data_IF_245573876967
#
_entry.id   IF_245573876967
#
_cell.length_a   1.000
_cell.length_b   1.000
_cell.length_c   1.000
_cell.angle_alpha   90.00
_cell.angle_beta   90.00
_cell.angle_gamma   90.00
#
_symmetry.space_group_name_H-M   'P 1'
#
loop_
_entity.id
_entity.type
_entity.pdbx_description
1 polymer ?
#
# COMPACT_ATOMS: atom_id res chain seq x y z
N UNK A 1 52.64 -33.60 52.96
CA UNK A 1 52.54 -32.83 52.13
C UNK A 1 51.28 -32.97 50.79
N UNK A 2 49.87 -32.80 51.41
CA UNK A 2 49.23 -33.53 50.25
C UNK A 2 48.68 -32.01 50.34
N UNK A 3 48.38 -32.16 48.56
CA UNK A 3 47.68 -30.83 47.96
C UNK A 3 46.61 -31.12 46.93
N UNK A 4 45.63 -31.25 47.69
CA UNK A 4 43.89 -31.38 46.65
C UNK A 4 43.76 -30.52 45.92
N UNK A 5 43.35 -31.25 44.45
CA UNK A 5 42.52 -30.52 43.90
C UNK A 5 41.07 -30.50 43.72
N UNK A 6 41.20 -28.62 43.85
CA UNK A 6 39.28 -28.45 44.13
C UNK A 6 38.80 -28.33 42.71
N UNK A 7 38.01 -29.23 42.54
CA UNK A 7 37.01 -29.14 41.26
C UNK A 7 35.81 -28.04 41.58
N UNK A 8 35.76 -26.85 40.84
CA UNK A 8 34.95 -25.65 40.82
C UNK A 8 33.93 -26.50 39.96
N UNK A 9 32.52 -26.67 40.05
CA UNK A 9 31.32 -26.94 39.69
C UNK A 9 30.58 -25.57 39.24
N UNK A 10 30.64 -25.37 37.94
CA UNK A 10 30.33 -24.15 36.81
C UNK A 10 28.23 -24.60 36.73
N UNK A 11 27.67 -23.86 37.56
CA UNK A 11 26.35 -23.77 37.89
C UNK A 11 26.02 -22.77 36.45
N UNK A 12 25.47 -23.70 35.07
CA UNK A 12 24.88 -23.00 34.26
C UNK A 12 23.53 -22.41 34.44
N UNK A 13 23.68 -21.12 34.66
CA UNK A 13 22.41 -20.22 34.82
C UNK A 13 21.72 -20.16 33.21
N UNK A 14 20.30 -20.93 33.81
CA UNK A 14 19.72 -21.05 31.64
C UNK A 14 19.07 -19.21 32.58
N UNK A 15 18.98 -18.26 31.70
CA UNK A 15 18.38 -17.74 31.57
C UNK A 15 16.52 -17.11 30.92
N UNK A 16 15.81 -17.67 31.59
CA UNK A 16 14.61 -18.00 30.61
C UNK A 16 14.14 -16.47 29.94
N UNK A 17 14.57 -16.09 28.89
CA UNK A 17 13.71 -14.83 28.34
C UNK A 17 12.15 -14.64 27.50
N UNK A 18 11.41 -14.85 29.19
CA UNK A 18 9.99 -14.17 28.73
C UNK A 18 9.99 -13.14 27.82
N UNK A 19 9.16 -13.23 26.73
CA UNK A 19 9.08 -12.68 25.57
C UNK A 19 8.08 -11.70 26.23
N UNK A 20 8.38 -10.57 26.62
CA UNK A 20 7.13 -9.16 26.95
C UNK A 20 6.77 -9.14 25.52
N UNK A 21 5.35 -9.40 25.84
CA UNK A 21 4.82 -8.88 24.73
C UNK A 21 4.85 -7.41 24.51
N UNK A 22 4.95 -6.73 23.07
CA UNK A 22 5.15 -4.87 23.65
C UNK A 22 3.82 -4.47 23.93
N UNK A 23 4.14 -3.91 25.15
CA UNK A 23 3.08 -3.26 25.56
C UNK A 23 2.35 -2.44 24.05
N UNK A 24 0.63 -2.54 24.12
CA UNK A 24 0.07 -1.72 23.07
C UNK A 24 0.33 -0.48 23.55
N UNK A 25 1.16 0.20 22.45
CA UNK A 25 1.13 1.76 22.65
C UNK A 25 -0.09 2.38 22.65
N UNK A 26 -0.14 3.84 23.63
CA UNK A 26 -1.66 3.98 22.97
C UNK A 26 -1.80 4.50 21.55
N UNK A 27 -2.36 4.81 21.24
CA UNK A 27 -2.55 5.48 19.89
C UNK A 27 -3.42 6.74 20.28
N UNK A 28 -2.96 7.74 19.69
CA UNK A 28 -2.88 8.91 19.66
C UNK A 28 -3.61 9.75 18.40
N UNK A 29 -4.40 10.52 18.78
CA UNK A 29 -5.30 11.10 17.30
C UNK A 29 -4.59 12.43 17.18
N UNK A 30 -4.20 13.38 16.46
CA UNK A 30 -3.80 14.50 16.31
C UNK A 30 -4.98 15.19 15.41
N UNK A 31 -5.19 16.78 16.14
CA UNK A 31 -6.20 17.48 15.38
C UNK A 31 -5.81 17.93 14.63
N UNK A 32 -6.68 17.65 13.28
CA UNK A 32 -6.36 17.89 11.52
C UNK A 32 -7.70 18.39 10.89
N UNK A 33 -7.92 19.82 11.43
CA UNK A 33 -8.78 20.92 10.67
C UNK A 33 -8.81 20.88 9.58
N UNK A 34 -9.59 20.69 8.67
CA UNK A 34 -9.63 20.92 7.01
C UNK A 34 -9.35 22.38 7.12
N UNK A 35 -8.36 23.09 5.97
CA UNK A 35 -8.67 24.20 5.28
C UNK A 35 -9.60 25.20 4.49
N UNK A 36 -10.80 23.97 3.78
CA UNK A 36 -11.66 24.13 3.10
C UNK A 36 -12.87 24.13 3.45
N UNK A 37 -13.70 25.63 3.11
CA UNK A 37 -15.19 25.58 3.36
C UNK A 37 -15.80 24.34 3.39
N UNK A 38 -16.66 24.06 4.34
CA UNK A 38 -17.74 23.06 4.04
C UNK A 38 -17.15 21.82 4.15
N UNK A 39 -16.12 21.15 4.02
CA UNK A 39 -15.84 19.90 4.12
C UNK A 39 -16.65 19.40 4.98
N UNK A 40 -16.32 19.79 6.52
CA UNK A 40 -16.66 19.20 7.46
C UNK A 40 -16.06 18.52 8.19
N UNK A 41 -16.05 17.80 9.28
CA UNK A 41 -14.78 17.58 10.47
C UNK A 41 -14.05 16.46 9.80
N UNK A 42 -12.86 16.40 10.34
CA UNK A 42 -12.22 15.19 10.13
C UNK A 42 -11.94 14.09 11.61
N UNK A 43 -13.21 12.99 11.66
CA UNK A 43 -13.49 12.53 12.79
C UNK A 43 -13.17 11.07 12.93
N UNK A 44 -13.74 10.13 13.82
CA UNK A 44 -13.51 8.52 13.62
C UNK A 44 -14.16 8.20 12.51
N UNK A 45 -15.50 8.74 11.99
CA UNK A 45 -16.36 8.30 11.08
C UNK A 45 -15.52 8.21 9.64
N UNK A 46 -15.47 9.42 9.82
CA UNK A 46 -13.92 10.06 8.59
C UNK A 46 -12.97 9.09 8.42
N UNK A 47 -11.96 9.12 9.43
CA UNK A 47 -10.94 8.16 9.42
C UNK A 47 -10.92 6.66 8.89
N UNK A 48 -12.22 6.19 9.45
CA UNK A 48 -12.54 4.85 9.25
C UNK A 48 -13.22 4.50 8.00
N UNK A 49 -13.62 5.30 7.29
CA UNK A 49 -13.62 5.68 6.00
C UNK A 49 -13.23 5.91 4.81
N UNK A 50 -12.10 6.34 5.35
CA UNK A 50 -10.89 6.62 4.55
C UNK A 50 -9.71 5.67 4.77
N UNK A 51 -9.84 4.24 5.08
CA UNK A 51 -8.83 3.25 5.84
C UNK A 51 -9.75 2.80 5.00
N UNK A 52 -11.06 2.47 4.77
CA UNK A 52 -11.63 1.09 4.34
C UNK A 52 -12.12 1.40 2.74
N UNK A 53 -12.30 2.93 2.04
CA UNK A 53 -12.74 3.08 1.03
C UNK A 53 -11.90 2.25 -0.25
N UNK A 54 -12.32 2.17 -0.93
CA UNK A 54 -12.09 1.24 -2.24
C UNK A 54 -11.51 2.19 -3.25
N UNK A 55 -10.64 2.14 -4.05
CA UNK A 55 -10.47 2.78 -5.54
C UNK A 55 -10.29 2.00 -6.19
N UNK A 56 -10.53 0.71 -6.50
CA UNK A 56 -10.57 -0.41 -7.26
C UNK A 56 -9.16 -1.12 -7.14
N UNK A 57 -8.27 -0.59 -7.16
CA UNK A 57 -6.87 -1.71 -6.82
C UNK A 57 -7.37 -3.27 -6.80
N UNK A 58 -6.99 -3.99 -7.41
CA UNK A 58 -6.67 -5.77 -7.29
C UNK A 58 -5.37 -6.08 -7.33
N UNK A 59 -4.75 -6.30 -6.57
CA UNK A 59 -3.55 -6.56 -5.82
C UNK A 59 -3.12 -8.26 -6.23
N UNK A 60 -4.21 -8.81 -5.78
CA UNK A 60 -4.50 -10.68 -5.25
C UNK A 60 -5.31 -11.09 -4.72
N UNK A 61 -6.14 -12.04 -5.10
CA UNK A 61 -7.20 -12.60 -4.49
C UNK A 61 -7.40 -12.56 -3.16
N UNK A 62 -8.44 -12.78 -2.32
CA UNK A 62 -8.39 -12.36 -1.13
C UNK A 62 -8.08 -13.95 -0.43
N UNK A 63 -8.46 -15.06 -1.15
CA UNK A 63 -8.50 -16.34 -0.61
C UNK A 63 -7.10 -16.70 -1.41
N UNK A 64 -6.26 -16.40 -1.86
CA UNK A 64 -4.80 -16.71 -2.41
C UNK A 64 -3.85 -15.83 -1.35
N UNK A 65 -3.95 -14.60 -1.02
CA UNK A 65 -3.29 -14.21 0.11
C UNK A 65 -3.42 -15.02 1.47
N UNK A 66 -4.50 -15.00 1.54
CA UNK A 66 -4.60 -15.93 2.92
C UNK A 66 -4.01 -17.20 2.81
N UNK A 67 -4.03 -18.21 2.03
CA UNK A 67 -3.54 -19.30 1.91
C UNK A 67 -1.81 -19.13 1.66
N UNK A 68 -1.81 -17.83 1.10
CA UNK A 68 -0.25 -17.97 0.82
C UNK A 68 0.91 -18.10 1.76
N UNK A 69 1.76 -18.76 1.49
CA UNK A 69 3.25 -19.02 3.25
C UNK A 69 4.13 -18.51 3.00
N UNK A 70 5.02 -17.40 3.80
CA UNK A 70 6.33 -17.00 3.23
C UNK A 70 7.16 -17.84 3.69
N UNK A 71 8.63 -18.09 3.19
CA UNK A 71 9.93 -18.75 2.89
C UNK A 71 9.96 -19.77 4.16
N UNK A 72 9.67 -19.32 5.49
CA UNK A 72 9.54 -19.70 6.95
C UNK A 72 8.46 -20.45 7.59
N UNK A 73 7.39 -20.65 6.31
CA UNK A 73 6.17 -21.29 6.41
C UNK A 73 4.92 -20.67 6.84
N UNK A 74 5.45 -19.63 7.53
CA UNK A 74 4.10 -18.65 8.59
C UNK A 74 3.23 -17.77 7.37
N UNK A 75 2.08 -17.80 7.94
CA UNK A 75 1.35 -17.09 6.73
C UNK A 75 1.71 -15.68 6.54
N UNK A 76 1.57 -15.38 5.01
CA UNK A 76 2.08 -14.07 4.63
C UNK A 76 1.59 -12.88 5.10
N UNK A 77 0.07 -13.04 5.61
CA UNK A 77 -0.06 -11.81 6.36
C UNK A 77 -0.65 -12.45 7.89
N UNK A 78 0.81 -13.22 8.87
CA UNK A 78 0.64 -13.37 10.12
C UNK A 78 1.04 -12.14 10.81
N UNK A 79 1.32 -10.92 10.17
CA UNK A 79 2.10 -9.96 11.03
C UNK A 79 1.36 -8.90 10.72
N UNK A 80 0.31 -9.00 9.84
CA UNK A 80 -0.71 -7.77 9.30
C UNK A 80 -0.04 -6.63 8.16
N UNK A 81 1.15 -7.54 7.88
CA UNK A 81 2.43 -6.66 6.90
C UNK A 81 2.76 -5.54 8.14
N UNK A 82 2.72 -5.51 9.53
CA UNK A 82 3.56 -4.92 10.37
C UNK A 82 4.97 -4.64 9.50
N UNK A 83 6.01 -5.70 8.92
CA UNK A 83 7.03 -5.69 9.04
C UNK A 83 7.36 -5.01 7.93
N UNK A 84 6.66 -4.46 6.40
CA UNK A 84 6.72 -3.34 5.62
C UNK A 84 6.47 -2.05 6.09
N UNK A 85 6.13 -1.92 7.34
CA UNK A 85 5.65 -0.40 8.22
C UNK A 85 4.21 0.01 7.77
N UNK A 86 3.82 -1.47 7.52
CA UNK A 86 1.65 -1.03 7.60
C UNK A 86 1.51 -0.96 8.60
N UNK A 87 0.13 0.23 9.25
CA UNK A 87 -0.33 0.16 10.26
C UNK A 87 -1.35 -0.33 10.59
N UNK A 88 -1.63 -0.84 12.18
CA UNK A 88 -2.89 -2.16 12.25
C UNK A 88 -4.02 -1.21 12.11
N UNK A 89 -5.48 -1.91 11.62
CA UNK A 89 -6.23 -1.41 11.71
C UNK A 89 -7.26 -2.42 12.41
N UNK A 90 -7.39 -1.86 13.67
CA UNK A 90 -8.57 -3.14 14.20
C UNK A 90 -10.15 -2.83 13.85
N UNK A 91 -10.20 -1.66 13.46
CA UNK A 91 -11.82 -1.45 13.28
C UNK A 91 -12.00 -1.82 11.47
N UNK A 92 -11.18 -2.53 10.98
CA UNK A 92 -10.93 -3.28 9.59
C UNK A 92 -12.45 -3.89 9.49
N UNK A 93 -13.21 -3.73 8.24
CA UNK A 93 -14.30 -4.55 8.08
C UNK A 93 -13.82 -6.18 7.66
N UNK A 94 -12.80 -6.02 7.04
CA UNK A 94 -11.69 -7.53 7.20
C UNK A 94 -10.45 -7.90 8.08
N UNK A 95 -11.00 -8.48 9.06
CA UNK A 95 -10.31 -8.44 10.30
C UNK A 95 -8.97 -8.82 9.71
N UNK A 96 -7.42 -8.37 10.60
CA UNK A 96 -6.59 -8.96 10.32
C UNK A 96 -5.52 -7.88 8.70
N UNK A 97 -6.34 -6.90 8.47
CA UNK A 97 -5.76 -6.10 7.25
C UNK A 97 -5.25 -4.85 7.70
N UNK A 98 -4.25 -3.92 7.73
CA UNK A 98 -3.51 -2.79 7.99
C UNK A 98 -4.43 -1.64 7.04
N UNK A 99 -4.00 -0.61 7.57
CA UNK A 99 -4.61 0.53 6.99
C UNK A 99 -4.05 0.53 5.92
N UNK A 100 -5.92 1.15 5.15
CA UNK A 100 -5.80 1.03 3.34
C UNK A 100 -5.23 0.34 2.86
N UNK A 101 -5.35 -1.30 3.24
CA UNK A 101 -6.01 -2.56 2.89
C UNK A 101 -7.13 -2.69 2.25
N UNK A 102 -7.54 -3.01 1.34
CA UNK A 102 -9.11 -3.20 1.17
C UNK A 102 -9.62 -4.76 0.47
N UNK A 103 -10.51 -5.30 0.59
CA UNK A 103 -11.08 -6.49 -0.20
C UNK A 103 -12.44 -6.40 -0.46
N UNK A 104 -12.22 -6.00 -2.01
CA UNK A 104 -13.00 -5.45 -3.31
C UNK A 104 -13.33 -6.73 -4.15
N UNK A 105 -14.51 -7.03 -4.17
CA UNK A 105 -15.26 -7.81 -5.08
C UNK A 105 -13.95 -9.39 -4.93
N UNK A 106 -13.75 -9.94 -3.62
CA UNK A 106 -12.99 -10.82 -3.66
C UNK A 106 -11.64 -10.99 -3.82
N UNK A 107 -11.10 -9.42 -4.12
CA UNK A 107 -9.96 -8.83 -4.10
C UNK A 107 -8.76 -7.79 -3.47
N UNK A 108 -7.99 -8.01 -2.64
CA UNK A 108 -7.41 -7.42 -2.42
C UNK A 108 -6.82 -6.13 -3.20
N UNK A 109 -6.44 -5.08 -2.29
CA UNK A 109 -5.99 -4.02 -2.87
C UNK A 109 -5.52 -3.27 -1.82
N UNK A 110 -4.55 -2.29 -1.80
CA UNK A 110 -4.67 -0.56 -1.76
C UNK A 110 -5.38 -0.24 -1.62
N UNK A 111 -5.55 0.94 -1.01
CA UNK A 111 -6.27 2.40 -0.95
C UNK A 111 -5.21 3.60 -0.72
N UNK A 112 -5.73 4.62 -1.18
CA UNK A 112 -4.96 6.46 -0.74
C UNK A 112 -4.37 5.80 1.12
N UNK A 113 -4.93 4.93 1.30
CA UNK A 113 -4.88 5.26 2.91
C UNK A 113 -3.54 4.64 3.10
N UNK A 114 -3.34 3.60 2.25
CA UNK A 114 -1.97 2.78 2.62
C UNK A 114 -0.81 3.35 2.25
N UNK A 115 -0.72 4.30 1.31
CA UNK A 115 0.65 5.28 1.33
C UNK A 115 0.02 6.57 2.02
N UNK A 116 -0.49 6.80 2.11
CA UNK A 116 -1.20 8.36 2.65
C UNK A 116 -1.08 8.20 4.33
N UNK A 117 -0.90 7.44 5.11
CA UNK A 117 -1.33 7.41 6.74
C UNK A 117 0.31 6.90 7.21
N UNK A 118 0.46 8.44 8.19
CA UNK A 118 2.05 7.75 8.59
C UNK A 118 1.76 7.77 10.92
N UNK A 119 2.40 7.13 10.87
CA UNK A 119 2.85 7.45 12.62
C UNK A 119 4.09 7.85 13.06
N UNK A 120 4.24 8.73 14.09
CA UNK A 120 5.05 8.84 14.57
C UNK A 120 5.16 8.38 16.04
N UNK A 121 6.75 8.39 16.34
CA UNK A 121 6.67 7.79 17.96
C UNK A 121 7.07 8.78 18.65
N UNK A 122 6.62 9.26 20.01
CA UNK A 122 7.35 10.55 20.80
C UNK A 122 6.52 10.04 21.87
N UNK A 123 7.47 10.38 22.74
CA UNK A 123 7.61 9.79 24.38
C UNK A 123 6.90 8.32 24.78
N UNK A 124 6.78 7.58 24.08
CA UNK A 124 6.36 5.81 24.08
C UNK A 124 5.23 6.20 23.23
N UNK A 125 4.52 7.53 22.92
CA UNK A 125 3.09 7.35 22.34
C UNK A 125 3.07 7.81 21.14
N UNK A 126 2.18 6.38 20.26
CA UNK A 126 2.22 6.58 18.62
C UNK A 126 1.39 7.73 18.08
N UNK A 127 1.34 8.71 17.37
CA UNK A 127 0.37 9.66 17.12
C UNK A 127 0.22 9.14 15.79
N UNK A 128 -1.11 9.24 15.34
CA UNK A 128 -1.13 8.72 13.74
C UNK A 128 -1.85 9.89 13.02
N UNK A 129 -1.23 9.81 12.07
CA UNK A 129 -1.49 11.32 11.33
C UNK A 129 -2.11 10.77 9.91
N UNK A 130 -3.22 11.11 9.57
CA UNK A 130 -3.47 10.83 8.19
C UNK A 130 -3.40 12.06 7.18
N UNK A 131 -3.53 11.33 5.97
CA UNK A 131 -2.81 12.08 5.21
C UNK A 131 -1.33 12.78 4.44
N UNK A 132 -0.47 12.49 5.75
CA UNK A 132 0.65 11.97 5.55
C UNK A 132 1.31 11.06 5.19
N UNK A 133 2.28 11.32 4.30
CA UNK A 133 3.10 10.32 3.73
C UNK A 133 3.75 8.70 4.78
N UNK A 134 2.89 7.67 4.59
CA UNK A 134 3.25 6.53 5.05
C UNK A 134 5.07 6.64 5.01
N UNK A 135 5.05 5.57 6.36
CA UNK A 135 6.76 4.87 6.45
C UNK A 135 6.61 3.44 5.83
N UNK A 136 6.09 3.15 5.19
CA UNK A 136 6.02 2.07 4.61
C UNK A 136 6.28 1.50 3.44
N UNK A 137 7.32 -0.18 3.08
CA UNK A 137 8.00 -0.23 2.07
C UNK A 137 7.24 -0.92 1.53
N UNK A 138 6.49 -0.64 0.26
CA UNK A 138 5.88 -1.09 -0.59
C UNK A 138 6.54 -1.87 -1.94
N UNK A 139 7.49 -1.17 -2.09
CA UNK A 139 8.47 -2.09 -3.28
C UNK A 139 8.66 -3.22 -2.21
N UNK A 140 9.20 -3.93 -1.55
CA UNK A 140 9.50 -5.01 -0.46
C UNK A 140 8.53 -5.72 -0.16
N UNK A 141 7.00 -5.35 -0.23
CA UNK A 141 5.76 -5.53 0.05
C UNK A 141 5.75 -6.60 -1.57
N UNK A 142 5.64 -6.18 -2.54
CA UNK A 142 5.63 -6.28 -4.38
C UNK A 142 6.84 -7.66 -4.15
N UNK A 143 7.72 -7.47 -4.18
CA UNK A 143 9.13 -8.06 -4.06
C UNK A 143 8.68 -9.79 -3.72
N UNK A 144 8.59 -9.33 -2.24
CA UNK A 144 8.24 -10.25 -1.11
C UNK A 144 6.80 -11.20 -1.91
N UNK A 145 6.39 -10.66 -2.38
CA UNK A 145 4.61 -10.97 -3.13
C UNK A 145 4.91 -11.99 -4.70
N UNK A 146 6.09 -11.38 -4.83
CA UNK A 146 6.65 -12.23 -6.16
C UNK A 146 7.07 -13.26 -5.66
N UNK A 147 8.08 -13.18 -5.05
CA UNK A 147 8.57 -14.44 -5.14
C UNK A 147 7.80 -15.29 -3.94
N UNK A 148 6.87 -15.11 -3.33
CA UNK A 148 6.25 -16.25 -2.29
C UNK A 148 5.03 -17.01 -3.61
N UNK A 149 4.71 -15.87 -4.52
CA UNK A 149 3.84 -17.03 -4.96
C UNK A 149 4.65 -17.70 -6.52
N UNK A 150 5.94 -16.86 -6.78
CA UNK A 150 6.86 -18.18 -7.79
C UNK A 150 7.75 -19.23 -6.94
N UNK A 151 7.21 -19.29 -6.08
CA UNK A 151 7.95 -20.40 -4.77
C UNK A 151 7.07 -21.15 -4.77
N UNK A 152 5.52 -20.97 -4.82
CA UNK A 152 4.31 -21.89 -4.65
C UNK A 152 4.36 -22.71 -6.20
N UNK A 153 4.58 -21.75 -6.86
CA UNK A 153 4.32 -22.36 -8.73
C UNK A 153 5.16 -23.74 -9.12
N UNK A 154 6.63 -23.23 -8.26
CA UNK A 154 7.96 -23.48 -8.89
C UNK A 154 7.53 -25.29 -8.07
N UNK A 155 7.34 -25.18 -6.97
CA UNK A 155 6.67 -26.95 -6.53
C UNK A 155 5.69 -27.44 -6.57
N UNK A 156 5.23 -28.63 -7.23
CA UNK A 156 3.86 -29.21 -7.27
C UNK A 156 3.18 -29.80 -6.07
N UNK A 157 4.18 -30.24 -4.27
CA UNK A 157 3.32 -30.51 -3.43
C UNK A 157 3.19 -28.95 -3.01
N UNK A 158 3.81 -28.08 -2.85
CA UNK A 158 3.28 -26.43 -2.10
C UNK A 158 2.66 -25.41 -3.31
N UNK A 159 2.13 -26.48 -4.46
CA UNK A 159 1.05 -26.07 -4.76
C UNK A 159 -0.47 -26.50 -4.71
N UNK A 160 -0.29 -27.80 -4.26
CA UNK A 160 -1.26 -28.38 -4.13
C UNK A 160 -2.03 -28.38 -2.37
N UNK A 161 -0.68 -27.86 -1.81
CA UNK A 161 -0.82 -27.63 -0.39
C UNK A 161 -1.39 -26.11 -0.34
N UNK A 162 -1.18 -25.29 -1.31
CA UNK A 162 -1.77 -23.68 -1.47
C UNK A 162 -3.53 -24.12 -1.81
N UNK A 163 -3.56 -24.75 -2.99
CA UNK A 163 -4.57 -24.83 -3.87
C UNK A 163 -5.85 -25.71 -2.92
N UNK A 164 -5.57 -26.35 -2.04
CA UNK A 164 -6.35 -27.18 -1.01
C UNK A 164 -6.71 -26.39 0.03
N UNK A 165 -5.84 -25.21 0.40
CA UNK A 165 -5.84 -24.32 1.55
C UNK A 165 -7.27 -23.15 0.81
N UNK A 166 -7.10 -22.84 -0.41
CA UNK A 166 -7.54 -21.78 -0.98
C UNK A 166 -8.85 -22.26 -1.50
N UNK A 167 -9.36 -23.96 -2.18
CA UNK A 167 -10.39 -24.61 -2.87
C UNK A 167 -11.18 -24.82 -1.71
N UNK A 168 -10.60 -24.91 -0.05
CA UNK A 168 -11.43 -25.55 1.29
C UNK A 168 -12.44 -26.74 0.60
N UNK A 169 -12.90 -27.07 1.36
CA UNK A 169 -13.93 -28.45 1.22
C UNK A 169 -14.55 -28.23 -0.20
N UNK A 170 -14.03 -27.40 -1.43
CA UNK A 170 -14.84 -27.54 -2.45
C UNK A 170 -13.52 -28.27 -3.42
N UNK A 171 -11.95 -28.64 -2.78
CA UNK A 171 -11.06 -29.17 -3.32
C UNK A 171 -11.33 -30.63 -4.53
N UNK A 172 -10.73 -30.12 -5.35
CA UNK A 172 -10.68 -31.51 -6.78
C UNK A 172 -9.81 -31.55 -7.53
N UNK A 173 -9.53 -31.99 -8.24
CA UNK A 173 -8.08 -32.41 -9.35
C UNK A 173 -8.11 -31.43 -10.15
N UNK A 174 -10.06 -31.07 -10.73
CA UNK A 174 -9.75 -30.03 -12.04
C UNK A 174 -10.22 -28.58 -11.71
N UNK A 175 -10.79 -28.76 -10.51
CA UNK A 175 -10.37 -27.33 -9.94
C UNK A 175 -8.79 -26.53 -9.47
N UNK A 176 -8.11 -27.63 -8.87
CA UNK A 176 -6.59 -27.63 -8.85
C UNK A 176 -5.93 -26.87 -10.18
N UNK A 177 -6.63 -27.85 -10.98
CA UNK A 177 -5.71 -27.32 -12.68
C UNK A 177 -5.92 -25.96 -12.84
N UNK A 178 -7.33 -25.82 -12.68
CA UNK A 178 -7.67 -24.66 -13.09
C UNK A 178 -7.64 -23.28 -12.04
N UNK A 179 -7.38 -23.49 -11.28
CA UNK A 179 -6.44 -22.87 -10.35
C UNK A 179 -4.80 -22.46 -10.46
N UNK A 180 -4.94 -23.39 -10.85
CA UNK A 180 -3.47 -23.00 -11.23
C UNK A 180 -2.96 -22.41 -12.37
N UNK A 181 -3.95 -22.73 -13.82
CA UNK A 181 -3.87 -21.60 -14.74
C UNK A 181 -3.83 -20.37 -14.38
N UNK A 182 -4.82 -19.91 -13.56
CA UNK A 182 -5.45 -18.27 -12.78
C UNK A 182 -4.11 -17.66 -12.38
N UNK A 183 -3.44 -18.48 -11.79
CA UNK A 183 -2.42 -18.29 -10.30
C UNK A 183 -0.97 -17.75 -11.37
N UNK A 184 -0.86 -18.75 -12.22
CA UNK A 184 0.03 -18.83 -13.32
C UNK A 184 -0.12 -17.62 -14.57
N UNK A 185 -1.49 -17.33 -15.05
CA UNK A 185 -1.23 -16.31 -15.54
C UNK A 185 -1.36 -14.68 -15.09
N UNK A 186 -1.85 -14.95 -13.45
CA UNK A 186 -1.49 -13.64 -12.51
C UNK A 186 -0.04 -13.20 -12.42
N UNK A 187 0.65 -14.50 -12.04
CA UNK A 187 2.21 -14.71 -12.11
C UNK A 187 2.85 -14.49 -13.31
N UNK A 188 2.70 -14.62 -14.39
CA UNK A 188 3.15 -14.26 -15.56
C UNK A 188 3.27 -12.44 -15.60
N UNK A 189 1.64 -12.16 -15.25
CA UNK A 189 1.86 -10.66 -15.37
C UNK A 189 2.67 -9.69 -13.81
N UNK A 190 2.16 -10.15 -12.89
CA UNK A 190 3.40 -9.48 -11.82
C UNK A 190 4.21 -9.69 -11.57
N UNK A 191 5.44 -11.08 -12.11
CA UNK A 191 6.08 -10.79 -12.13
C UNK A 191 7.21 -10.02 -13.44
N UNK A 192 6.61 -9.96 -14.51
CA UNK A 192 6.84 -9.10 -15.79
C UNK A 192 7.06 -7.67 -15.38
N UNK A 193 6.51 -7.10 -14.40
CA UNK A 193 6.36 -6.05 -13.98
C UNK A 193 7.66 -6.03 -12.85
N UNK A 194 7.47 -6.90 -11.78
CA UNK A 194 8.24 -6.47 -10.81
C UNK A 194 9.47 -6.60 -11.51
N UNK A 195 9.87 -7.88 -12.53
CA UNK A 195 11.26 -8.02 -12.80
C UNK A 195 11.79 -6.71 -13.51
N UNK A 196 11.10 -6.33 -14.42
CA UNK A 196 11.41 -5.26 -15.48
C UNK A 196 11.03 -3.36 -14.47
N UNK A 197 10.39 -3.51 -13.42
CA UNK A 197 9.84 -2.42 -12.98
C UNK A 197 10.86 -1.98 -11.82
N UNK A 198 10.88 -2.81 -10.88
CA UNK A 198 11.56 -2.64 -9.78
C UNK A 198 13.26 -3.00 -9.29
N UNK A 199 13.97 -1.49 -9.06
CA UNK A 199 15.02 -1.22 -9.23
C UNK A 199 15.77 -2.38 -8.18
N UNK A 200 16.70 -3.62 -8.61
CA UNK A 200 16.95 -5.02 -7.75
C UNK A 200 18.26 -4.25 -6.98
N UNK A 201 18.91 -3.20 -7.68
CA UNK A 201 20.34 -2.90 -7.28
C UNK A 201 20.07 -1.92 -6.24
N UNK A 202 19.02 -0.78 -6.45
CA UNK A 202 18.70 -0.27 -5.34
C UNK A 202 16.97 0.46 -5.12
N UNK A 203 16.78 -0.81 -4.22
CA UNK A 203 15.51 -0.86 -3.81
C UNK A 203 14.65 0.67 -3.29
N UNK A 204 13.42 0.81 -3.19
CA UNK A 204 12.88 2.15 -3.44
C UNK A 204 12.85 2.52 -1.79
N UNK A 205 12.93 1.82 -0.90
CA UNK A 205 12.77 1.61 0.70
C UNK A 205 11.61 2.09 1.09
N UNK A 206 11.80 1.98 2.68
CA UNK A 206 10.35 2.59 3.35
C UNK A 206 10.13 4.16 2.92
N UNK A 207 8.68 4.00 2.86
CA UNK A 207 8.55 5.61 2.20
C UNK A 207 8.62 6.16 1.02
N UNK A 208 9.34 5.29 0.44
CA UNK A 208 9.32 5.73 -1.20
C UNK A 208 8.89 5.26 -2.07
N UNK A 209 8.40 5.11 -2.96
CA UNK A 209 7.58 5.23 -4.40
C UNK A 209 8.26 5.50 -5.47
N UNK A 210 8.20 4.65 -6.84
CA UNK A 210 8.07 5.57 -7.87
C UNK A 210 6.73 4.97 -8.79
N UNK A 211 6.26 5.82 -8.35
CA UNK A 211 4.35 5.57 -8.25
C UNK A 211 4.52 6.12 -10.20
N UNK A 212 4.87 6.98 -10.31
CA UNK A 212 4.75 7.22 -12.14
C UNK A 212 4.91 6.47 -12.90
N UNK A 213 6.89 6.18 -12.47
CA UNK A 213 7.06 4.79 -13.51
C UNK A 213 6.53 3.86 -13.57
N UNK A 214 5.80 3.18 -12.14
CA UNK A 214 5.17 2.09 -12.48
C UNK A 214 3.54 2.19 -12.74
N UNK A 215 3.00 3.45 -12.72
CA UNK A 215 1.74 4.04 -13.62
C UNK A 215 2.33 3.61 -15.25
N UNK A 216 3.10 3.96 -15.57
CA UNK A 216 3.10 4.19 -17.01
C UNK A 216 3.71 3.19 -17.17
N UNK A 217 4.33 1.81 -16.68
CA UNK A 217 4.82 0.31 -17.11
C UNK A 217 3.72 -0.57 -16.98
N UNK A 218 2.61 0.04 -16.19
CA UNK A 218 1.25 -0.92 -16.20
C UNK A 218 0.20 -0.57 -17.26
N UNK A 219 0.19 0.48 -17.68
CA UNK A 219 -0.91 1.25 -18.79
C UNK A 219 -0.29 0.88 -20.15
N UNK A 220 0.98 0.79 -20.44
CA UNK A 220 1.64 1.09 -21.50
C UNK A 220 2.37 -0.54 -21.55
N UNK A 221 2.88 -1.78 -20.40
CA UNK A 221 3.40 -2.79 -20.63
C UNK A 221 2.50 -3.94 -19.73
N UNK A 222 2.01 -3.54 -19.22
CA UNK A 222 1.00 -4.72 -18.69
C UNK A 222 -0.51 -4.99 -19.04
N UNK A 223 -1.21 -3.59 -19.61
CA UNK A 223 -2.69 -3.53 -19.59
C UNK A 223 -2.94 -3.23 -20.91
N UNK A 224 -2.04 -3.42 -21.79
CA UNK A 224 -2.82 -3.39 -22.98
C UNK A 224 -1.98 -4.04 -24.41
N UNK A 225 -1.23 -5.10 -24.02
CA UNK A 225 -0.66 -5.76 -25.10
C UNK A 225 -1.88 -7.26 -25.20
N UNK A 226 -1.53 -8.05 -26.09
CA UNK A 226 -2.31 -9.35 -26.81
C UNK A 226 -2.64 -9.74 -25.58
N UNK A 227 -4.13 -10.46 -25.75
CA UNK A 227 -4.43 -11.51 -24.39
C UNK A 227 -3.78 -12.99 -24.48
N UNK A 228 -3.45 -14.20 -23.34
CA UNK A 228 -4.11 -13.18 -22.04
C UNK A 228 -3.59 -13.13 -21.07
N UNK A 229 -2.28 -12.79 -21.57
CA UNK A 229 -1.51 -11.51 -20.69
C UNK A 229 -1.60 -10.11 -20.46
N UNK A 230 -1.99 -9.68 -21.61
CA UNK A 230 -2.21 -7.97 -21.76
C UNK A 230 -0.27 -7.79 -21.79
N UNK A 231 0.91 -8.43 -21.59
CA UNK A 231 2.07 -7.90 -21.39
C UNK A 231 2.65 -7.49 -22.46
N UNK A 232 3.35 -6.43 -22.59
CA UNK A 232 4.38 -5.62 -23.81
C UNK A 232 5.67 -5.34 -22.90
N UNK A 233 6.67 -6.14 -22.69
CA UNK A 233 7.63 -6.52 -22.12
C UNK A 233 8.91 -5.16 -22.67
N UNK A 234 9.00 -5.14 -23.69
CA UNK A 234 9.60 -3.65 -24.44
C UNK A 234 8.99 -2.36 -24.03
N UNK A 235 7.77 -2.25 -23.68
CA UNK A 235 7.42 -0.84 -22.97
C UNK A 235 7.55 -0.86 -21.45
N UNK A 236 8.26 -1.73 -20.55
CA UNK A 236 8.56 -1.36 -19.13
C UNK A 236 10.04 -1.19 -18.98
N UNK A 237 9.78 0.28 -18.25
CA UNK A 237 11.31 0.28 -17.85
C UNK A 237 11.35 0.65 -16.33
N UNK A 238 12.60 0.86 -15.81
CA UNK A 238 13.07 0.53 -14.44
C UNK A 238 12.33 2.28 -13.75
N UNK A 239 11.83 1.92 -12.91
CA UNK A 239 10.85 2.77 -11.93
C UNK A 239 12.17 3.34 -10.55
N UNK A 240 13.39 3.92 -10.83
CA UNK A 240 14.16 3.85 -10.59
C UNK A 240 14.54 5.68 -10.12
N UNK A 241 13.24 6.64 -9.56
CA UNK A 241 13.14 7.65 -8.96
C UNK A 241 12.26 7.92 -8.31
N UNK A 242 12.28 7.19 -7.26
CA UNK A 242 11.05 6.95 -6.20
C UNK A 242 11.44 8.03 -5.31
N UNK A 243 9.86 8.76 -5.01
CA UNK A 243 9.83 9.80 -4.00
C UNK A 243 8.86 9.48 -2.67
N UNK A 244 9.16 10.44 -1.88
CA UNK A 244 8.05 10.08 -0.94
C UNK A 244 6.50 10.63 -1.36
N UNK A 245 5.36 9.73 -1.12
CA UNK A 245 3.87 10.76 -1.42
C UNK A 245 4.01 11.75 -0.88
N UNK A 246 3.26 12.60 -1.86
CA UNK A 246 2.69 13.94 -0.91
C UNK A 246 1.99 13.86 -0.17
N UNK A 247 2.15 15.27 0.36
CA UNK A 247 0.97 15.36 1.43
C UNK A 247 -0.47 15.41 1.09
N UNK A 248 -1.41 15.03 1.21
CA UNK A 248 -3.01 15.49 1.10
C UNK A 248 -3.18 16.32 1.69
N UNK A 249 -2.76 16.91 2.41
CA UNK A 249 -3.25 18.00 3.08
C UNK A 249 -2.71 19.00 2.13
N UNK A 250 -4.49 20.24 1.82
CA UNK A 250 -4.29 21.08 0.95
C UNK A 250 -3.93 20.90 -0.80
N UNK A 251 -3.99 19.54 -1.18
CA UNK A 251 -4.10 19.01 -2.16
C UNK A 251 -5.58 19.34 -3.17
N UNK A 252 -6.88 19.30 -2.55
CA UNK A 252 -7.53 20.00 -3.38
C UNK A 252 -7.88 21.35 -3.67
N UNK A 253 -6.75 22.51 -3.00
CA UNK A 253 -6.80 23.36 -3.34
C UNK A 253 -5.36 23.84 -4.10
N UNK A 254 -4.62 23.10 -4.05
CA UNK A 254 -3.38 23.30 -5.13
C UNK A 254 -4.02 23.37 -6.48
N UNK A 255 -3.52 24.02 -7.39
CA UNK A 255 -3.39 24.27 -8.93
C UNK A 255 -3.04 22.92 -9.66
N UNK A 256 -1.92 22.31 -8.85
CA UNK A 256 -0.92 21.24 -9.44
C UNK A 256 -0.75 20.16 -8.21
N UNK A 257 -0.46 19.02 -8.72
CA UNK A 257 0.16 18.13 -8.11
C UNK A 257 0.77 17.36 -8.39
N UNK A 258 1.45 16.21 -7.66
CA UNK A 258 2.96 15.18 -8.01
C UNK A 258 4.12 16.51 -7.51
N UNK A 259 5.15 16.08 -7.54
CA UNK A 259 6.22 16.36 -6.80
C UNK A 259 6.23 17.17 -8.12
N UNK A 260 6.68 16.77 -9.42
CA UNK A 260 6.92 17.95 -10.81
C UNK A 260 5.60 19.02 -10.92
N UNK A 261 4.84 18.86 -10.08
CA UNK A 261 3.33 20.22 -10.55
C UNK A 261 3.21 19.99 -11.94
N UNK A 262 3.36 18.53 -12.60
CA UNK A 262 2.23 18.32 -13.99
C UNK A 262 0.86 17.90 -13.83
N UNK A 263 0.75 17.36 -13.07
CA UNK A 263 -1.20 17.10 -12.81
C UNK A 263 -1.82 18.42 -12.71
N UNK A 264 -2.56 18.83 -13.53
CA UNK A 264 -3.36 20.11 -13.56
C UNK A 264 -4.17 19.74 -12.40
N UNK A 265 -5.07 20.36 -11.62
CA UNK A 265 -6.25 20.26 -10.55
C UNK A 265 -6.68 21.69 -9.79
N UNK A 266 -7.34 21.59 -8.90
CA UNK A 266 -8.04 23.13 -8.56
C UNK A 266 -9.21 22.48 -8.53
N UNK A 267 -10.05 21.18 -9.60
CA UNK A 267 -11.42 20.75 -9.63
C UNK A 267 -11.33 19.20 -9.80
N UNK A 268 -12.38 18.70 -9.34
CA UNK A 268 -13.17 17.48 -9.00
C UNK A 268 -13.03 17.01 -10.44
N UNK A 269 -13.23 17.25 -11.47
CA UNK A 269 -12.54 16.58 -12.58
C UNK A 269 -11.06 16.23 -12.67
N UNK A 270 -10.25 17.27 -12.52
CA UNK A 270 -9.16 17.20 -12.62
C UNK A 270 -8.63 16.67 -11.34
N UNK A 271 -8.96 16.26 -10.27
CA UNK A 271 -8.61 15.65 -9.36
C UNK A 271 -8.81 13.68 -9.68
N UNK A 272 -10.22 13.38 -10.51
CA UNK A 272 -10.59 12.60 -10.43
C UNK A 272 -9.58 12.12 -11.73
N UNK A 273 -9.39 12.59 -12.97
CA UNK A 273 -8.54 12.15 -13.61
C UNK A 273 -6.87 11.83 -12.90
N UNK A 274 -6.25 12.91 -12.52
CA UNK A 274 -5.41 12.41 -11.54
C UNK A 274 -5.76 10.85 -10.79
N UNK A 275 -6.55 10.48 -10.10
CA UNK A 275 -6.79 9.54 -9.48
C UNK A 275 -6.80 8.68 -9.92
N UNK A 276 -7.70 8.55 -11.56
CA UNK A 276 -8.01 7.16 -11.91
C UNK A 276 -6.49 6.87 -12.15
N UNK A 277 -5.36 7.65 -13.11
CA UNK A 277 -4.41 7.32 -13.47
C UNK A 277 -3.50 7.17 -11.72
N UNK A 278 -3.57 7.04 -10.78
CA UNK A 278 -2.96 6.44 -9.60
C UNK A 278 -3.72 5.41 -9.76
N UNK A 279 -4.82 4.97 -9.52
CA UNK A 279 -5.68 3.50 -9.28
C UNK A 279 -4.84 2.98 -10.06
N UNK A 280 -4.34 3.21 -11.60
CA UNK A 280 -3.66 2.16 -12.70
C UNK A 280 -2.49 1.91 -12.39
N UNK A 281 -1.67 2.51 -11.85
CA UNK A 281 -0.12 2.32 -11.03
C UNK A 281 -0.19 1.28 -9.25
N UNK A 282 -1.01 1.61 -9.21
CA UNK A 282 -1.52 1.20 -7.79
C UNK A 282 -2.52 -0.37 -8.04
N UNK A 283 -2.31 -0.90 -8.68
CA UNK A 283 -2.60 -2.67 -9.38
C UNK A 283 -4.87 -2.29 -10.15
N UNK A 284 -4.80 -1.57 -10.00
CA UNK A 284 -5.91 -0.93 -11.11
C UNK A 284 -5.78 -2.08 -12.58
N UNK A 285 -6.77 -2.80 -12.67
CA UNK A 285 -6.89 -3.56 -14.24
C UNK A 285 -7.61 -3.05 -15.13
N UNK A 286 -7.03 -2.54 -16.42
CA UNK A 286 -7.38 -1.96 -17.42
C UNK A 286 -7.27 -2.43 -18.59
N UNK A 287 -7.86 -2.75 -19.18
CA UNK A 287 -8.47 -3.76 -20.95
C UNK A 287 -9.33 -2.87 -21.70
N UNK A 288 -8.37 -2.13 -22.56
CA UNK A 288 -9.77 -1.25 -23.35
C UNK A 288 -9.82 -2.18 -24.56
N UNK A 289 -11.40 -2.13 -24.83
CA UNK A 289 -11.58 -3.69 -25.83
C UNK A 289 -12.14 -3.03 -26.80
N UNK A 290 -11.84 -2.99 -28.21
CA UNK A 290 -12.81 -2.10 -29.36
C UNK A 290 -13.28 -2.98 -29.33
N UNK A 291 -14.46 -0.92 -29.68
CA UNK A 291 -15.94 -1.03 -29.70
C UNK A 291 -15.76 -0.49 -30.80
N UNK A 292 -16.41 -0.51 -31.96
CA UNK A 292 -16.72 0.26 -33.30
C UNK A 292 -17.95 1.15 -32.93
N UNK A 293 -19.11 0.53 -32.17
CA UNK A 293 -19.99 1.69 -31.96
C UNK A 293 -19.37 2.83 -30.63
N UNK A 294 -18.19 2.48 -30.10
CA UNK A 294 -17.96 3.92 -29.48
C UNK A 294 -17.07 4.75 -30.32
N UNK A 295 -17.43 6.54 -29.74
CA UNK A 295 -16.73 7.42 -30.55
C UNK A 295 -15.59 7.53 -31.08
N UNK A 296 -14.46 6.63 -30.01
CA UNK A 296 -13.18 6.27 -30.07
C UNK A 296 -12.25 5.00 -30.64
N UNK A 297 -13.46 3.88 -31.15
CA UNK A 297 -13.25 2.94 -31.32
C UNK A 297 -12.90 2.05 -30.38
N UNK A 298 -12.96 2.43 -28.96
CA UNK A 298 -12.31 1.39 -28.06
C UNK A 298 -13.60 2.15 -26.81
N UNK A 299 -13.82 0.68 -25.83
CA UNK A 299 -14.68 0.99 -24.66
C UNK A 299 -13.07 0.72 -23.36
N UNK A 300 -13.92 2.06 -22.79
CA UNK A 300 -12.57 2.30 -21.90
C UNK A 300 -12.84 1.70 -20.26
N UNK A 301 -14.23 1.49 -20.24
CA UNK A 301 -14.99 1.72 -18.85
C UNK A 301 -15.17 0.12 -18.71
N UNK A 302 -15.80 -0.91 -19.74
CA UNK A 302 -16.19 -1.88 -19.40
C UNK A 302 -15.12 -2.94 -18.51
N UNK A 303 -13.66 -2.95 -19.53
CA UNK A 303 -12.74 -4.05 -18.75
C UNK A 303 -11.95 -3.36 -17.99
N UNK A 304 -12.30 -2.44 -16.82
CA UNK A 304 -11.48 -1.38 -16.10
C UNK A 304 -12.27 -1.78 -14.42
N UNK A 305 -11.22 -1.94 -13.50
CA UNK A 305 -11.77 -2.00 -11.98
C UNK A 305 -11.80 -0.53 -11.61
N UNK A 306 -11.88 0.61 -11.96
CA UNK A 306 -11.47 1.79 -10.96
C UNK A 306 -12.71 1.99 -10.54
N UNK A 307 -12.74 2.05 -9.19
CA UNK A 307 -14.48 2.04 -8.47
C UNK A 307 -14.24 3.63 -8.33
N UNK A 308 -14.78 4.35 -9.18
CA UNK A 308 -15.31 5.63 -9.75
C UNK A 308 -16.33 6.26 -8.32
N UNK A 309 -16.74 5.64 -7.75
CA UNK A 309 -17.43 6.27 -6.64
C UNK A 309 -16.93 6.08 -5.44
N UNK A 310 -15.71 5.13 -5.22
CA UNK A 310 -14.88 5.33 -4.32
C UNK A 310 -13.99 6.26 -4.15
N UNK A 311 -13.27 6.79 -5.63
CA UNK A 311 -12.84 8.11 -5.76
C UNK A 311 -13.52 8.86 -5.09
N UNK A 312 -14.80 9.37 -5.87
CA UNK A 312 -15.71 10.40 -5.48
C UNK A 312 -15.44 10.55 -4.08
N UNK A 313 -15.74 9.34 -3.17
CA UNK A 313 -15.43 9.47 -1.82
C UNK A 313 -14.60 9.64 -0.91
N UNK A 314 -13.18 9.06 -1.56
CA UNK A 314 -12.00 9.50 -1.51
C UNK A 314 -11.98 10.94 -1.40
N UNK A 315 -11.27 11.74 -2.26
CA UNK A 315 -11.82 12.91 -2.86
C UNK A 315 -12.70 13.83 -1.57
N UNK A 316 -13.29 13.32 -1.28
CA UNK A 316 -14.59 14.51 -0.39
C UNK A 316 -13.56 14.06 1.07
N UNK A 317 -13.40 12.78 1.29
CA UNK A 317 -12.64 12.55 2.47
C UNK A 317 -11.41 13.60 2.58
N UNK A 318 -10.64 13.38 1.47
CA UNK A 318 -9.56 14.57 1.60
C UNK A 318 -9.85 15.80 1.77
N UNK A 319 -10.54 16.28 1.29
CA UNK A 319 -11.17 17.71 1.40
C UNK A 319 -11.20 17.88 3.19
N UNK A 320 -11.53 16.59 3.38
CA UNK A 320 -12.14 17.07 5.22
C UNK A 320 -10.35 16.80 6.40
N UNK A 321 -9.22 16.41 5.44
CA UNK A 321 -7.91 16.31 6.08
C UNK A 321 -6.96 17.62 5.98
N UNK A 322 -7.09 18.12 7.62
CA UNK A 322 -6.42 19.16 7.70
C UNK A 322 -4.45 18.88 7.33
N UNK A 323 -3.88 19.61 7.33
CA UNK A 323 -2.75 19.67 8.37
C UNK A 323 -2.68 19.49 9.26
N UNK A 324 -2.07 18.87 10.35
CA UNK A 324 -1.89 18.53 11.55
C UNK A 324 -1.56 19.28 12.33
N UNK A 325 -2.41 19.96 13.47
CA UNK A 325 -1.81 20.51 14.47
C UNK A 325 -0.74 20.17 15.18
N UNK A 326 0.31 21.02 15.33
CA UNK A 326 1.15 20.85 16.64
C UNK A 326 0.99 20.61 17.98
N UNK A 327 1.21 19.73 18.67
CA UNK A 327 0.43 18.72 19.38
C UNK A 327 1.04 19.53 21.10
N UNK A 328 2.49 19.78 20.81
CA UNK A 328 3.49 19.99 21.50
C UNK A 328 4.12 21.32 21.87
N UNK A 329 4.60 21.98 23.28
CA UNK A 329 4.69 22.94 23.42
C UNK A 329 6.04 23.45 22.24
N UNK A 330 5.63 24.81 22.05
CA UNK A 330 6.49 25.63 21.46
C UNK A 330 7.06 26.84 21.70
N UNK A 331 8.33 27.68 21.70
CA UNK A 331 8.95 28.78 21.98
C UNK A 331 8.38 29.73 21.20
N UNK A 332 7.59 30.60 21.94
CA UNK A 332 6.61 31.69 21.19
C UNK A 332 7.79 32.69 20.70
N UNK A 333 8.68 33.19 21.35
CA UNK A 333 9.67 34.07 21.21
C UNK A 333 10.39 33.56 19.82
N UNK A 334 10.84 32.52 19.52
CA UNK A 334 11.52 31.57 18.80
C UNK A 334 10.60 31.20 17.63
N UNK A 335 9.19 31.35 17.50
CA UNK A 335 8.65 31.03 16.68
C UNK A 335 8.15 32.63 16.38
N UNK A 336 8.05 33.74 16.88
CA UNK A 336 8.12 34.64 16.35
C UNK A 336 9.01 35.54 15.65
N UNK A 337 10.48 35.06 16.18
CA UNK A 337 11.58 35.36 15.22
C UNK A 337 11.22 34.63 13.28
N UNK A 338 10.87 33.48 13.53
CA UNK A 338 10.68 32.32 12.71
C UNK A 338 9.92 32.92 11.89
N UNK A 339 8.69 33.56 12.39
CA UNK A 339 7.40 34.36 11.47
C UNK A 339 8.02 35.48 10.98
N UNK A 340 9.06 36.60 11.70
CA UNK A 340 10.05 37.66 10.44
C UNK A 340 10.56 36.80 9.51
N UNK A 341 11.45 36.04 10.00
CA UNK A 341 12.22 35.12 8.88
C UNK A 341 11.30 34.53 7.78
N UNK A 342 10.25 33.78 8.31
CA UNK A 342 9.38 33.22 7.23
C UNK A 342 8.68 34.46 6.05
N UNK A 343 8.28 35.60 6.79
CA UNK A 343 7.53 36.53 6.26
C UNK A 343 8.58 37.88 5.26
N UNK A 344 10.24 37.78 5.10
CA UNK A 344 10.57 38.07 4.36
C UNK A 344 10.59 38.37 3.25
N UNK A 345 10.81 39.48 2.39
CA UNK A 345 10.23 39.49 1.26
C UNK A 345 11.78 38.80 0.58
N UNK A 346 11.43 37.97 -0.46
CA UNK A 346 12.86 37.82 -1.84
C UNK A 346 13.31 39.23 -2.39
N UNK A 347 14.20 39.47 -2.14
CA UNK A 347 15.03 40.16 -2.50
C UNK A 347 15.79 39.96 -4.07
#
# INVERSE_FOLDING_TARGET
MSITKAFRSAALTVAILFASAPASMALERVEQPSSIPGAGPWDEKAWNDFYRTSQGSRLIPWDWIRALKQADGQLFLADGLARYGYLANPASPTPGLPVGFVVADGVLGPSCAACHTRQIDVEGKAYRIDGGPALADMGALWADLDTAVGKVLADTASFSEFAKAVLGSGYDPQKETKLRAEVDLWYARHHAITEAGLPKDRPWGAGRIDAVGMILNRVTGLDIGPGPTHVILGNMRKADAPVRPPFLWNAPRQDHTQWPGFADNGDRILAMARNVGQVYGVFGEFFPEKDASHLLGFNYVKANSVDFKGLIELERLVERIGPPKWPWPTDTTLAAQGKLIYQRPYE
#
